data_IF_194079404917
#
_entry.id   IF_194079404917
#
_cell.length_a   1.000
_cell.length_b   1.000
_cell.length_c   1.000
_cell.angle_alpha   90.00
_cell.angle_beta   90.00
_cell.angle_gamma   90.00
#
_symmetry.space_group_name_H-M   'P 1'
#
loop_
_entity.id
_entity.type
_entity.pdbx_description
1 polymer ?
#
# COMPACT_ATOMS: atom_id res chain seq x y z
N UNK A 1 76.56 18.49 -16.10
CA UNK A 1 74.93 17.20 -15.85
C UNK A 1 74.61 17.64 -14.88
N UNK A 2 72.73 18.23 -14.85
CA UNK A 2 71.83 17.99 -15.97
C UNK A 2 70.58 18.61 -15.51
N UNK A 3 70.42 19.84 -15.47
CA UNK A 3 68.97 20.36 -15.31
C UNK A 3 67.77 20.27 -15.62
N UNK A 4 67.48 20.28 -14.80
CA UNK A 4 65.96 19.16 -14.97
C UNK A 4 65.02 20.50 -14.62
N UNK A 5 64.38 21.06 -15.82
CA UNK A 5 62.89 21.93 -15.56
C UNK A 5 62.00 21.50 -15.11
N UNK A 6 61.14 22.53 -14.21
CA UNK A 6 59.96 21.93 -13.82
C UNK A 6 59.14 22.14 -14.87
N UNK A 7 58.02 21.19 -14.77
CA UNK A 7 56.95 20.33 -15.92
C UNK A 7 55.62 21.66 -15.51
N UNK A 8 54.94 22.47 -16.61
CA UNK A 8 53.73 23.10 -16.10
C UNK A 8 52.97 22.06 -15.31
N UNK A 9 51.96 22.43 -14.76
CA UNK A 9 50.97 21.98 -14.05
C UNK A 9 49.76 21.80 -14.86
N UNK A 10 49.43 20.89 -15.25
CA UNK A 10 48.26 20.85 -15.82
C UNK A 10 46.86 21.33 -15.59
N UNK A 11 46.45 22.34 -15.53
CA UNK A 11 44.90 22.70 -15.31
C UNK A 11 44.00 21.97 -14.61
N UNK A 12 43.76 21.66 -13.70
CA UNK A 12 42.66 20.78 -13.30
C UNK A 12 41.19 21.64 -13.72
N UNK A 13 40.06 20.36 -13.86
CA UNK A 13 39.21 20.85 -14.70
C UNK A 13 38.32 21.70 -14.04
N UNK A 14 37.75 22.79 -14.16
CA UNK A 14 37.26 23.78 -13.07
C UNK A 14 35.62 22.93 -12.90
N UNK A 15 35.69 22.38 -11.99
CA UNK A 15 34.25 22.35 -11.18
C UNK A 15 33.28 23.77 -11.82
N UNK A 16 32.34 23.13 -12.88
CA UNK A 16 31.32 24.29 -13.27
C UNK A 16 30.39 24.69 -11.99
N UNK A 17 30.58 25.57 -11.42
CA UNK A 17 29.36 25.79 -10.01
C UNK A 17 28.09 25.65 -10.82
N UNK A 18 27.25 24.72 -10.55
CA UNK A 18 26.22 24.24 -10.56
C UNK A 18 25.13 25.90 -10.71
N UNK A 19 24.87 25.91 -11.93
CA UNK A 19 24.02 26.72 -12.18
C UNK A 19 22.70 27.41 -10.71
N UNK A 20 22.08 28.61 -10.35
CA UNK A 20 21.36 28.80 -9.64
C UNK A 20 20.19 27.64 -10.47
N UNK A 21 19.73 27.23 -9.14
CA UNK A 21 18.80 25.88 -8.86
C UNK A 21 17.35 26.86 -9.43
N UNK A 22 16.55 26.01 -10.23
CA UNK A 22 15.13 26.48 -10.58
C UNK A 22 14.46 27.02 -9.57
N UNK A 23 13.80 28.34 -10.17
CA UNK A 23 12.71 28.70 -8.87
C UNK A 23 11.63 27.90 -8.97
N UNK A 24 11.53 27.35 -7.32
CA UNK A 24 10.57 26.30 -7.10
C UNK A 24 8.71 26.55 -7.46
N UNK A 25 8.40 25.46 -8.08
CA UNK A 25 7.00 25.31 -8.89
C UNK A 25 6.36 24.52 -7.69
N UNK A 26 5.01 24.48 -8.00
CA UNK A 26 3.90 23.61 -7.33
C UNK A 26 3.22 23.27 -8.68
N UNK A 27 2.13 22.17 -8.44
CA UNK A 27 1.70 21.42 -9.30
C UNK A 27 0.29 21.11 -8.64
N UNK A 28 -0.56 21.22 -9.30
CA UNK A 28 -1.86 20.47 -8.65
C UNK A 28 -2.19 18.95 -9.61
N UNK A 29 -2.60 17.86 -9.03
CA UNK A 29 -3.09 16.48 -10.07
C UNK A 29 -4.12 16.26 -9.81
N UNK A 30 -5.64 16.27 -10.69
CA UNK A 30 -6.55 15.63 -10.15
C UNK A 30 -6.87 14.29 -9.83
N UNK A 31 -8.02 13.72 -9.47
CA UNK A 31 -8.17 12.54 -9.44
C UNK A 31 -8.29 11.67 -10.84
N UNK A 32 -8.86 12.38 -11.82
CA UNK A 32 -8.69 11.97 -13.42
C UNK A 32 -7.55 12.17 -13.64
N UNK A 33 -6.00 12.75 -13.68
CA UNK A 33 -5.02 12.74 -14.24
C UNK A 33 -4.46 11.77 -12.79
N UNK A 34 -4.65 11.01 -12.08
CA UNK A 34 -4.61 10.36 -11.12
C UNK A 34 -4.99 8.77 -11.68
N UNK A 35 -6.18 8.67 -11.75
CA UNK A 35 -6.72 7.56 -12.38
C UNK A 35 -6.05 7.33 -13.92
N UNK A 36 -5.98 8.39 -14.90
CA UNK A 36 -5.37 7.97 -15.81
C UNK A 36 -4.17 7.26 -16.27
N UNK A 37 -2.88 8.02 -15.47
CA UNK A 37 -1.41 7.51 -14.81
C UNK A 37 -1.31 6.30 -14.92
N UNK A 38 -2.68 5.91 -13.58
CA UNK A 38 -2.43 4.63 -13.36
C UNK A 38 -3.26 3.12 -13.59
N UNK A 39 -4.01 3.98 -14.41
CA UNK A 39 -4.94 2.37 -15.24
C UNK A 39 -4.68 1.41 -16.23
N UNK A 40 -4.39 0.28 -16.30
CA UNK A 40 -4.36 -0.85 -17.12
C UNK A 40 -2.18 -1.19 -16.68
N UNK A 41 -2.10 -0.35 -15.45
CA UNK A 41 -0.27 -0.42 -15.24
C UNK A 41 -0.19 -0.84 -13.88
N UNK A 42 -1.14 -2.30 -13.91
CA UNK A 42 -1.20 -3.05 -12.12
C UNK A 42 -0.09 -3.68 -12.07
N UNK A 43 0.89 -4.30 -13.26
CA UNK A 43 2.15 -4.99 -13.14
C UNK A 43 3.33 -3.95 -12.76
N UNK A 44 3.52 -2.52 -13.08
CA UNK A 44 4.41 -1.85 -13.07
C UNK A 44 4.11 -1.33 -12.39
N UNK A 45 2.80 -0.83 -11.35
CA UNK A 45 2.72 -0.36 -10.14
C UNK A 45 2.90 -1.75 -9.00
N UNK A 46 2.99 -3.27 -9.15
CA UNK A 46 3.32 -4.07 -8.37
C UNK A 46 5.13 -4.13 -8.08
N UNK A 47 5.65 -3.35 -9.51
CA UNK A 47 6.93 -3.66 -9.27
C UNK A 47 7.64 -2.01 -8.34
N UNK A 48 6.88 -1.26 -8.68
CA UNK A 48 7.01 -0.11 -7.97
C UNK A 48 7.42 -0.28 -6.65
N UNK A 49 5.69 -0.85 -5.86
CA UNK A 49 5.80 -0.93 -4.11
C UNK A 49 6.95 -2.61 -3.69
N UNK A 50 7.20 -3.16 -4.71
CA UNK A 50 8.25 -3.87 -4.21
C UNK A 50 9.52 -3.48 -4.30
N UNK A 51 10.02 -2.61 -5.38
CA UNK A 51 11.12 -2.04 -5.13
C UNK A 51 10.80 -0.94 -4.10
N UNK A 52 9.97 -0.13 -3.35
CA UNK A 52 9.67 0.62 -2.49
C UNK A 52 9.68 -0.09 -1.25
N UNK A 53 9.37 -1.51 -0.87
CA UNK A 53 9.84 -2.33 0.05
C UNK A 53 11.32 -2.79 0.74
N UNK A 54 11.87 -3.09 -1.16
CA UNK A 54 12.71 -3.57 -1.18
C UNK A 54 13.81 -1.72 -0.32
N UNK A 55 13.60 -0.90 -0.46
CA UNK A 55 14.15 0.29 -0.10
C UNK A 55 13.80 0.45 1.60
N UNK A 56 12.85 0.23 1.80
CA UNK A 56 12.35 -0.04 3.22
C UNK A 56 13.59 -0.60 4.07
N UNK A 57 12.96 -2.05 3.97
CA UNK A 57 14.09 -3.18 4.03
C UNK A 57 15.43 -2.98 4.10
N UNK A 58 16.38 -2.49 3.19
CA UNK A 58 17.59 -1.67 3.37
C UNK A 58 18.04 -0.78 4.21
N UNK A 59 16.52 0.00 4.39
CA UNK A 59 16.84 1.56 5.52
C UNK A 59 16.96 2.34 5.04
N UNK A 60 16.96 2.33 3.54
CA UNK A 60 17.23 3.98 2.55
C UNK A 60 15.36 4.76 2.66
N UNK A 61 14.97 4.56 3.48
CA UNK A 61 13.31 5.28 4.09
C UNK A 61 13.62 5.78 4.80
N UNK A 62 12.31 6.96 5.34
CA UNK A 62 12.13 7.03 6.81
C UNK A 62 10.79 7.23 6.49
N UNK A 63 9.99 6.42 7.42
CA UNK A 63 8.50 6.25 7.90
C UNK A 63 8.28 6.57 8.93
N UNK A 64 7.95 7.62 9.88
CA UNK A 64 7.55 7.59 11.15
C UNK A 64 6.07 7.27 11.35
N UNK A 65 5.54 7.23 12.62
CA UNK A 65 4.36 6.45 13.10
C UNK A 65 3.14 7.27 12.37
N UNK A 66 2.46 6.70 12.35
CA UNK A 66 0.25 7.63 11.22
C UNK A 66 0.82 8.48 12.66
N UNK A 67 0.11 9.69 12.54
CA UNK A 67 -0.15 10.63 13.05
C UNK A 67 -2.10 10.41 13.22
N UNK A 68 -2.31 10.56 14.24
CA UNK A 68 -3.90 9.97 14.37
C UNK A 68 -4.60 10.89 14.97
N UNK A 69 -5.43 12.35 13.92
CA UNK A 69 -6.45 13.22 14.56
C UNK A 69 -7.74 12.17 14.64
N UNK A 70 -8.32 11.98 16.16
CA UNK A 70 -9.28 11.50 16.18
C UNK A 70 -10.13 12.47 16.90
N UNK A 71 -11.26 12.39 17.33
CA UNK A 71 -13.11 13.54 17.30
C UNK A 71 -14.06 12.55 18.86
N UNK A 72 -13.90 12.68 19.80
CA UNK A 72 -14.57 12.65 20.34
C UNK A 72 -16.01 12.32 20.18
N UNK A 73 -16.59 13.62 19.42
CA UNK A 73 -17.61 13.57 19.68
C UNK A 73 -18.40 13.20 17.87
N UNK A 74 -17.38 12.60 17.50
CA UNK A 74 -17.24 11.45 16.13
C UNK A 74 -16.33 10.21 16.10
N UNK A 75 -16.35 9.37 17.49
CA UNK A 75 -15.33 8.30 17.56
C UNK A 75 -14.91 6.94 16.31
N UNK A 76 -15.63 7.47 15.16
CA UNK A 76 -15.52 6.22 13.95
C UNK A 76 -14.82 7.24 12.82
N UNK A 77 -15.21 8.59 13.04
CA UNK A 77 -14.17 9.41 12.25
C UNK A 77 -12.87 9.68 12.38
N UNK A 78 -12.14 9.19 11.73
CA UNK A 78 -10.53 10.23 11.95
C UNK A 78 -9.53 10.99 10.85
N UNK A 79 -8.97 11.36 11.02
CA UNK A 79 -8.71 11.61 9.80
C UNK A 79 -6.50 11.46 10.51
N UNK A 80 -5.51 10.97 9.33
CA UNK A 80 -4.10 10.27 9.36
C UNK A 80 -3.76 11.20 8.65
N UNK A 81 -2.23 11.79 9.17
CA UNK A 81 -1.15 12.12 8.43
C UNK A 81 0.30 10.95 8.14
N UNK A 82 0.60 10.55 7.06
CA UNK A 82 1.18 9.72 6.95
C UNK A 82 2.43 10.00 6.10
N UNK A 83 3.05 10.83 6.89
CA UNK A 83 4.63 11.60 6.81
C UNK A 83 6.10 10.79 5.91
N UNK A 84 6.74 10.53 5.56
CA UNK A 84 7.65 9.50 4.67
C UNK A 84 8.49 10.40 4.31
N UNK A 85 9.76 9.64 3.95
CA UNK A 85 11.07 10.23 3.13
C UNK A 85 11.47 8.78 1.60
N UNK A 86 11.50 8.88 0.97
CA UNK A 86 11.62 7.91 0.10
C UNK A 86 13.17 7.95 -0.24
N UNK A 87 14.42 7.38 0.02
CA UNK A 87 15.70 7.59 -0.73
C UNK A 87 16.17 6.95 -2.09
N UNK A 88 17.15 6.97 -2.77
CA UNK A 88 17.31 5.69 -3.69
C UNK A 88 17.36 6.50 -4.80
N UNK A 89 16.63 6.38 -5.85
CA UNK A 89 16.45 6.85 -6.89
C UNK A 89 15.04 7.83 -6.99
N UNK A 90 13.98 7.72 -6.68
CA UNK A 90 12.86 8.34 -6.43
C UNK A 90 12.94 9.53 -5.58
N UNK A 91 13.94 9.51 -4.57
CA UNK A 91 14.39 10.47 -3.99
C UNK A 91 13.09 11.55 -3.87
N UNK A 92 12.17 11.44 -3.14
CA UNK A 92 10.95 12.21 -2.80
C UNK A 92 10.36 11.99 -1.40
N UNK A 93 9.99 13.15 -0.64
CA UNK A 93 9.63 13.23 0.66
C UNK A 93 8.29 13.59 0.48
N UNK A 94 7.30 14.04 1.52
CA UNK A 94 6.37 14.11 1.34
C UNK A 94 5.12 13.77 2.65
N UNK A 95 3.47 13.63 2.47
CA UNK A 95 2.81 13.56 3.17
C UNK A 95 1.52 13.50 2.67
N UNK A 96 1.05 11.65 2.92
CA UNK A 96 -0.51 11.78 2.85
C UNK A 96 -1.34 12.19 4.11
N UNK A 97 -1.98 12.90 3.64
CA UNK A 97 -3.30 13.38 4.62
C UNK A 97 -4.68 12.55 4.41
N UNK A 98 -5.05 11.26 4.93
CA UNK A 98 -6.48 10.78 4.64
C UNK A 98 -6.99 10.57 5.95
N UNK A 99 -8.39 11.36 5.03
CA UNK A 99 -9.60 11.23 6.23
C UNK A 99 -10.75 9.66 5.80
N UNK A 100 -11.16 9.62 6.78
CA UNK A 100 -12.12 8.44 6.89
C UNK A 100 -13.11 8.49 7.89
N UNK A 101 -14.24 8.84 7.16
CA UNK A 101 -15.90 9.09 7.69
C UNK A 101 -16.61 8.47 7.41
N UNK A 102 -16.93 6.87 8.36
CA UNK A 102 -17.94 5.85 7.70
C UNK A 102 -19.32 6.55 7.75
N UNK A 103 -19.88 7.60 8.29
CA UNK A 103 -21.36 7.90 7.91
C UNK A 103 -21.75 8.47 6.44
N UNK A 104 -20.35 9.28 5.61
CA UNK A 104 -20.48 9.35 4.36
C UNK A 104 -21.09 8.80 3.46
N UNK A 105 -20.98 7.42 3.67
CA UNK A 105 -21.32 5.70 2.90
C UNK A 105 -22.72 6.12 3.07
N UNK A 106 -24.04 6.29 4.15
CA UNK A 106 -25.37 6.33 3.79
C UNK A 106 -25.47 7.95 3.58
N UNK A 107 -24.70 8.57 3.00
CA UNK A 107 -25.15 9.90 2.58
C UNK A 107 -24.40 9.78 0.75
N UNK A 108 -24.30 8.75 0.40
CA UNK A 108 -24.05 8.23 -0.83
C UNK A 108 -22.79 9.06 -1.30
N UNK A 109 -21.33 9.46 -0.44
CA UNK A 109 -20.22 9.93 -0.31
C UNK A 109 -19.63 9.14 -0.29
N UNK A 110 -18.17 8.95 -0.60
CA UNK A 110 -16.75 7.92 -0.11
C UNK A 110 -17.05 7.84 0.82
N UNK A 111 -16.19 7.06 1.85
CA UNK A 111 -16.04 7.32 3.12
C UNK A 111 -14.84 7.36 3.37
N UNK A 112 -13.78 7.42 2.81
CA UNK A 112 -12.42 7.99 2.40
C UNK A 112 -12.22 8.97 1.15
N UNK A 113 -11.46 10.52 1.58
CA UNK A 113 -10.82 10.76 0.73
C UNK A 113 -9.10 11.14 1.04
N UNK A 114 -8.48 11.88 0.59
CA UNK A 114 -6.93 11.95 0.74
C UNK A 114 -6.65 13.03 -0.40
N UNK A 115 -5.46 13.67 0.13
CA UNK A 115 -4.52 14.55 -0.69
C UNK A 115 -3.04 13.58 -0.72
N UNK A 116 -2.03 14.11 -0.98
CA UNK A 116 -0.81 13.73 -0.93
C UNK A 116 0.05 14.92 -1.47
N UNK A 117 0.86 15.56 -0.26
CA UNK A 117 2.22 16.68 -0.93
C UNK A 117 3.08 15.47 -1.16
N UNK A 118 3.62 16.03 -2.30
CA UNK A 118 5.18 15.88 -2.61
C UNK A 118 6.52 17.04 -2.16
N UNK A 119 7.30 16.53 -2.03
CA UNK A 119 8.21 17.32 -0.96
C UNK A 119 9.61 17.08 -2.23
N UNK A 120 10.13 18.08 -2.59
CA UNK A 120 11.41 17.61 -3.07
C UNK A 120 12.85 17.34 -2.16
N UNK A 121 13.59 16.29 -2.27
CA UNK A 121 14.14 16.02 -1.16
C UNK A 121 14.89 16.53 -0.90
N UNK A 122 15.66 17.68 -1.41
CA UNK A 122 17.06 18.25 -1.10
C UNK A 122 16.72 19.59 -0.80
N UNK A 123 15.76 19.97 -1.35
CA UNK A 123 15.21 22.09 -0.38
C UNK A 123 14.13 21.85 0.10
N UNK A 124 13.55 20.84 0.29
CA UNK A 124 12.46 20.16 1.21
C UNK A 124 11.26 21.37 0.65
N UNK A 125 10.95 21.58 -0.37
CA UNK A 125 10.09 22.36 -0.91
C UNK A 125 8.78 21.63 -1.81
N UNK A 126 7.41 21.78 -1.38
CA UNK A 126 6.32 21.68 -1.79
C UNK A 126 6.78 21.40 -3.02
N UNK A 127 6.51 20.53 -3.55
CA UNK A 127 6.03 20.19 -5.95
C UNK A 127 5.16 19.84 -6.19
N UNK A 128 4.42 19.27 -5.54
CA UNK A 128 2.85 18.77 -6.29
C UNK A 128 1.54 18.51 -4.72
N UNK A 129 0.43 18.44 -5.26
CA UNK A 129 -0.42 18.28 -4.49
C UNK A 129 -1.36 17.54 -5.31
N UNK A 130 -1.55 15.82 -5.24
CA UNK A 130 -1.97 14.57 -5.88
C UNK A 130 -3.46 14.90 -5.53
N UNK A 131 -4.27 14.48 -6.02
CA UNK A 131 -5.73 13.52 -5.37
C UNK A 131 -5.56 12.00 -5.25
N UNK A 132 -5.12 11.77 -3.92
CA UNK A 132 -4.36 10.30 -3.44
C UNK A 132 -5.12 9.32 -2.92
N UNK A 133 -6.60 9.19 -2.81
CA UNK A 133 -7.29 8.29 -2.74
C UNK A 133 -7.61 6.97 -3.44
N UNK A 134 -7.36 7.82 -4.34
CA UNK A 134 -6.74 6.39 -6.10
C UNK A 134 -5.52 6.00 -5.89
N UNK A 135 -4.76 6.79 -5.35
CA UNK A 135 -3.00 6.69 -5.08
C UNK A 135 -3.39 5.28 -3.93
N UNK A 136 -3.82 5.47 -2.92
CA UNK A 136 -3.94 5.13 -1.75
C UNK A 136 -4.92 3.25 -1.60
N UNK A 137 -6.17 3.28 -2.66
CA UNK A 137 -6.74 2.00 -2.82
C UNK A 137 -5.35 1.55 -4.06
N UNK A 138 -5.25 1.68 -4.91
CA UNK A 138 -3.90 1.29 -5.49
C UNK A 138 -2.37 0.58 -5.12
N UNK A 139 -2.12 1.51 -4.57
CA UNK A 139 -0.74 0.78 -3.64
C UNK A 139 -1.26 0.14 -2.51
N UNK A 140 -2.17 -0.11 -2.17
CA UNK A 140 -3.21 -1.26 -1.12
C UNK A 140 -3.34 -2.49 -1.95
N UNK A 141 -3.59 -2.34 -3.36
CA UNK A 141 -3.92 -3.66 -3.90
C UNK A 141 -2.88 -4.27 -4.60
N UNK A 142 -2.04 -3.68 -5.06
CA UNK A 142 -0.43 -3.77 -5.29
C UNK A 142 -0.10 -4.51 -4.09
N UNK A 143 0.39 -4.09 -3.07
CA UNK A 143 0.83 -4.45 -2.18
C UNK A 143 0.17 -6.20 -1.61
N UNK A 144 -1.06 -6.07 -1.76
CA UNK A 144 -1.62 -7.13 -1.60
C UNK A 144 -1.73 -8.48 -2.69
N UNK A 145 -1.72 -8.21 -4.35
CA UNK A 145 -1.27 -8.73 -5.40
C UNK A 145 0.23 -9.49 -5.06
N UNK A 146 1.35 -8.30 -4.27
CA UNK A 146 3.01 -8.93 -4.44
C UNK A 146 2.72 -10.01 -3.40
N UNK A 147 2.13 -10.06 -2.28
CA UNK A 147 1.65 -10.65 -0.97
C UNK A 147 1.14 -11.59 -1.41
N UNK A 148 0.09 -11.90 -2.23
CA UNK A 148 -0.56 -12.97 -2.97
C UNK A 148 0.11 -13.99 -3.56
N UNK A 149 1.37 -13.68 -4.71
CA UNK A 149 1.95 -13.84 -5.63
C UNK A 149 3.35 -14.37 -4.12
N UNK A 150 3.99 -13.59 -4.22
CA UNK A 150 4.93 -13.78 -3.11
C UNK A 150 4.81 -15.30 -1.97
N UNK A 151 3.57 -15.23 -1.44
CA UNK A 151 3.07 -16.21 -0.16
C UNK A 151 3.12 -17.41 -0.66
N UNK A 152 2.41 -17.25 -2.21
CA UNK A 152 1.97 -19.01 -3.12
C UNK A 152 2.83 -19.53 -3.55
N UNK A 153 4.50 -18.93 -3.77
CA UNK A 153 5.56 -19.50 -4.76
C UNK A 153 5.84 -20.86 -4.26
N UNK A 154 6.03 -21.47 -3.13
CA UNK A 154 6.10 -22.86 -2.15
C UNK A 154 5.24 -23.68 -2.36
N UNK A 155 3.75 -23.42 -2.96
CA UNK A 155 2.23 -24.11 -2.47
C UNK A 155 1.63 -24.17 -4.11
N UNK A 156 1.02 -24.99 -4.67
CA UNK A 156 -0.29 -24.77 -5.32
C UNK A 156 -0.87 -23.45 -5.90
N UNK A 157 -0.64 -22.98 -6.93
CA UNK A 157 -1.38 -21.22 -6.96
C UNK A 157 -2.68 -21.48 -6.74
N UNK A 158 -3.13 -20.70 -5.89
CA UNK A 158 -4.87 -20.89 -5.61
C UNK A 158 -5.19 -20.23 -6.68
N UNK A 159 -6.74 -21.26 -7.41
CA UNK A 159 -7.58 -20.92 -7.84
C UNK A 159 -9.13 -20.56 -7.78
N UNK A 160 -9.21 -20.70 -6.13
CA UNK A 160 -10.47 -20.60 -5.08
C UNK A 160 -9.55 -18.75 -4.51
N UNK A 161 -10.67 -17.68 -4.74
CA UNK A 161 -10.54 -16.73 -4.13
C UNK A 161 -11.90 -15.94 -3.24
N UNK A 162 -11.48 -15.87 -1.52
CA UNK A 162 -12.84 -15.34 -0.80
C UNK A 162 -12.51 -14.22 -0.10
N UNK A 163 -13.70 -13.01 -1.06
CA UNK A 163 -13.66 -11.64 -0.61
C UNK A 163 -14.72 -11.39 0.69
N UNK A 164 -13.77 -10.91 1.61
CA UNK A 164 -14.65 -10.47 2.89
C UNK A 164 -14.28 -8.90 2.78
N UNK A 165 -15.80 -8.27 3.02
CA UNK A 165 -16.02 -6.39 2.90
C UNK A 165 -15.50 -6.80 1.65
N UNK A 166 -16.58 -6.03 0.95
CA UNK A 166 -16.68 -6.48 -0.59
C UNK A 166 -17.09 -4.71 -1.23
N UNK A 167 -16.33 -3.79 -0.88
CA UNK A 167 -16.18 -2.30 -1.36
C UNK A 167 -14.85 -1.82 -1.94
N UNK A 168 -14.81 -0.86 -2.00
CA UNK A 168 -13.58 -0.45 -2.89
C UNK A 168 -12.17 -0.71 -2.87
N UNK A 169 -11.76 -0.96 -1.80
CA UNK A 169 -10.30 -1.63 -1.77
C UNK A 169 -10.62 -3.50 -2.20
N UNK A 170 -11.76 -4.16 -1.63
CA UNK A 170 -11.91 -5.46 -2.41
C UNK A 170 -11.69 -5.62 -3.76
N UNK A 171 -12.03 -4.25 -4.88
CA UNK A 171 -12.28 -4.21 -6.06
C UNK A 171 -11.06 -4.18 -7.10
N UNK A 172 -10.61 -3.13 -6.28
CA UNK A 172 -8.93 -2.47 -6.56
C UNK A 172 -8.09 -3.66 -6.30
N UNK A 173 -8.22 -4.58 -5.23
CA UNK A 173 -7.12 -5.84 -4.42
C UNK A 173 -7.79 -7.28 -6.41
N UNK A 174 -8.66 -7.16 -6.02
CA UNK A 174 -9.64 -8.20 -7.38
C UNK A 174 -9.07 -7.62 -8.95
N UNK A 175 -9.03 -6.45 -9.63
CA UNK A 175 -8.32 -6.10 -10.22
C UNK A 175 -6.77 -6.16 -10.08
N UNK A 176 -6.04 -5.61 -9.64
CA UNK A 176 -4.49 -5.68 -9.29
C UNK A 176 -4.32 -7.71 -9.40
N UNK A 177 -5.04 -8.13 -8.59
CA UNK A 177 -4.88 -9.94 -8.93
C UNK A 177 -4.97 -10.30 -10.76
N UNK A 178 -6.34 -9.76 -11.01
CA UNK A 178 -6.04 -10.40 -12.69
C UNK A 178 -5.32 -9.68 -13.18
N UNK A 179 -4.63 -8.38 -13.60
CA UNK A 179 -3.74 -7.50 -14.06
C UNK A 179 -2.30 -7.68 -13.98
N UNK A 180 -2.10 -8.94 -13.01
CA UNK A 180 -0.93 -9.01 -12.82
C UNK A 180 -0.87 -10.99 -12.75
N UNK A 181 -1.97 -11.43 -13.56
CA UNK A 181 -2.23 -12.47 -14.40
C UNK A 181 -2.66 -13.78 -12.89
N UNK A 182 -3.58 -13.87 -12.06
CA UNK A 182 -4.10 -14.42 -11.36
C UNK A 182 -5.56 -14.16 -12.23
N UNK A 183 -6.16 -15.94 -12.03
CA UNK A 183 -6.94 -16.38 -12.74
C UNK A 183 -7.65 -17.35 -11.76
N UNK A 184 -8.98 -17.27 -11.40
CA UNK A 184 -9.84 -18.03 -9.98
C UNK A 184 -10.65 -19.18 -10.96
N UNK A 185 -11.02 -20.04 -10.39
CA UNK A 185 -12.14 -20.96 -11.25
C UNK A 185 -13.58 -20.50 -10.05
N UNK A 186 -12.93 -20.13 -8.91
CA UNK A 186 -14.33 -19.71 -7.90
C UNK A 186 -13.51 -18.48 -7.29
N UNK A 187 -14.47 -17.73 -6.94
CA UNK A 187 -14.84 -16.60 -6.57
C UNK A 187 -15.61 -15.89 -5.22
N UNK A 188 -15.66 -16.13 -4.57
CA UNK A 188 -16.58 -16.09 -3.03
C UNK A 188 -16.79 -15.07 -2.56
N UNK A 189 -17.83 -14.36 -2.04
CA UNK A 189 -18.09 -12.82 -1.90
C UNK A 189 -18.90 -13.26 -0.37
N UNK A 190 -18.23 -12.27 0.49
CA UNK A 190 -19.04 -12.15 2.20
C UNK A 190 -18.78 -10.63 2.57
N UNK A 191 -20.18 -10.67 2.95
CA UNK A 191 -20.19 -9.13 3.34
C UNK A 191 -21.74 -8.82 4.43
N UNK A 192 -21.62 -8.50 5.35
CA UNK A 192 -22.60 -8.14 6.30
C UNK A 192 -23.68 -7.10 5.54
N UNK A 193 -23.45 -6.13 4.79
CA UNK A 193 -24.12 -5.80 3.82
C UNK A 193 -24.99 -6.61 2.86
N UNK A 194 -25.86 -7.15 2.34
CA UNK A 194 -26.28 -7.53 1.42
C UNK A 194 -26.70 -6.92 0.15
N UNK A 195 -26.03 -5.51 0.10
CA UNK A 195 -26.21 -4.30 -0.91
C UNK A 195 -24.84 -4.44 -1.51
N UNK A 196 -23.59 -4.45 -0.48
CA UNK A 196 -22.54 -4.48 -0.90
C UNK A 196 -21.63 -5.74 -1.54
N UNK A 197 -22.55 -6.60 -1.63
CA UNK A 197 -22.10 -8.27 -1.35
C UNK A 197 -22.96 -8.32 -2.95
N UNK A 198 -23.74 -7.73 -3.43
CA UNK A 198 -24.44 -7.61 -4.77
C UNK A 198 -23.84 -6.99 -5.77
N UNK A 199 -23.75 -5.49 -5.07
CA UNK A 199 -23.20 -4.61 -5.88
C UNK A 199 -21.49 -5.11 -6.01
N UNK A 200 -20.57 -5.66 -5.36
CA UNK A 200 -19.39 -6.40 -5.96
C UNK A 200 -19.58 -7.97 -6.59
N UNK A 201 -20.33 -8.40 -6.56
CA UNK A 201 -21.07 -9.80 -7.33
C UNK A 201 -21.44 -8.71 -8.61
N UNK A 202 -21.82 -7.83 -8.96
CA UNK A 202 -22.10 -7.33 -10.31
C UNK A 202 -21.03 -7.29 -11.17
N UNK A 203 -20.14 -6.15 -9.97
CA UNK A 203 -18.91 -5.76 -10.13
C UNK A 203 -17.91 -6.75 -11.05
N UNK A 204 -18.05 -8.01 -10.48
CA UNK A 204 -17.02 -9.48 -11.17
C UNK A 204 -17.81 -9.94 -12.33
N UNK A 205 -18.96 -9.55 -12.16
CA UNK A 205 -20.15 -10.05 -13.68
C UNK A 205 -19.61 -9.39 -14.37
N UNK A 206 -19.57 -7.99 -14.79
CA UNK A 206 -18.74 -7.08 -15.21
C UNK A 206 -17.34 -6.99 -15.61
N UNK A 207 -16.92 -7.27 -14.53
CA UNK A 207 -15.37 -7.86 -15.12
C UNK A 207 -14.96 -8.96 -16.29
N UNK A 208 -15.76 -9.81 -16.66
CA UNK A 208 -15.77 -10.97 -17.16
C UNK A 208 -14.47 -11.81 -16.49
N UNK A 209 -14.88 -12.00 -15.38
CA UNK A 209 -13.88 -12.77 -14.61
C UNK A 209 -14.15 -14.68 -14.79
N UNK A 210 -13.26 -15.42 -15.12
CA UNK A 210 -13.71 -16.34 -15.36
C UNK A 210 -14.17 -17.46 -14.90
N UNK A 211 -14.45 -16.97 -13.27
CA UNK A 211 -14.77 -18.09 -12.27
C UNK A 211 -16.41 -17.97 -11.27
N UNK A 212 -16.51 -19.14 -11.29
CA UNK A 212 -17.65 -18.89 -10.73
C UNK A 212 -18.19 -18.12 -9.28
N UNK A 213 -18.80 -17.15 -9.43
CA UNK A 213 -18.98 -16.26 -8.17
C UNK A 213 -19.91 -16.73 -7.42
N UNK A 214 -20.17 -17.01 -5.96
CA UNK A 214 -20.82 -17.32 -5.06
C UNK A 214 -20.58 -16.46 -4.08
N UNK A 215 -22.09 -16.14 -3.55
CA UNK A 215 -22.12 -15.52 -2.34
C UNK A 215 -22.31 -15.82 -1.02
N UNK A 216 -21.66 -16.11 -0.08
CA UNK A 216 -21.39 -16.74 1.18
C UNK A 216 -21.96 -16.33 2.06
N UNK A 217 -23.10 -17.08 2.72
CA UNK A 217 -23.67 -16.29 3.87
C UNK A 217 -22.81 -16.02 5.54
N UNK A 218 -22.19 -17.36 5.64
CA UNK A 218 -20.95 -17.84 6.89
C UNK A 218 -19.76 -17.65 6.25
N UNK A 219 -19.19 -16.91 7.29
CA UNK A 219 -17.54 -16.72 7.14
C UNK A 219 -16.56 -18.41 6.80
N UNK A 220 -17.31 -19.03 7.86
CA UNK A 220 -16.38 -20.54 7.88
C UNK A 220 -16.65 -21.27 6.31
N UNK A 221 -18.21 -20.88 5.64
CA UNK A 221 -18.01 -21.46 4.14
C UNK A 221 -16.63 -21.52 3.47
N UNK A 222 -17.03 -19.54 3.53
CA UNK A 222 -15.72 -19.05 2.88
C UNK A 222 -14.59 -19.71 2.67
N UNK A 223 -14.37 -19.07 4.08
CA UNK A 223 -12.63 -19.51 4.51
C UNK A 223 -12.53 -20.95 4.21
N UNK A 224 -13.31 -22.01 4.18
CA UNK A 224 -13.00 -23.32 4.43
C UNK A 224 -12.82 -23.74 2.23
N UNK A 225 -13.82 -23.18 1.80
CA UNK A 225 -13.60 -23.14 0.02
C UNK A 225 -12.49 -22.41 -0.07
N UNK A 226 -11.71 -21.58 0.29
CA UNK A 226 -11.07 -20.66 -0.58
C UNK A 226 -9.23 -21.24 -0.20
N UNK A 227 -8.56 -21.26 -1.19
CA UNK A 227 -7.26 -21.00 -1.47
C UNK A 227 -6.65 -20.09 -0.66
N UNK A 228 -6.87 -18.30 -1.39
CA UNK A 228 -6.76 -17.44 -1.21
C UNK A 228 -8.02 -16.50 -0.44
N UNK A 229 -7.31 -15.86 0.46
CA UNK A 229 -8.91 -15.06 1.49
C UNK A 229 -8.10 -13.98 1.57
N UNK A 230 -8.74 -12.80 1.36
CA UNK A 230 -9.07 -11.22 1.16
C UNK A 230 -9.77 -11.14 2.18
N UNK A 231 -9.32 -9.99 3.41
CA UNK A 231 -10.11 -9.46 4.19
C UNK A 231 -9.88 -7.71 3.74
N UNK A 232 -10.74 -6.80 3.57
CA UNK A 232 -10.88 -6.20 3.02
C UNK A 232 -12.34 -5.21 3.92
N UNK A 233 -12.59 -4.98 4.96
CA UNK A 233 -13.35 -5.11 5.86
C UNK A 233 -13.06 -3.89 6.90
N UNK A 234 -14.20 -3.57 7.26
CA UNK A 234 -14.23 -1.84 8.26
C UNK A 234 -14.25 -2.69 9.82
N UNK A 235 -13.99 -3.87 9.93
CA UNK A 235 -14.14 -4.47 11.32
C UNK A 235 -13.53 -3.69 12.76
N UNK A 236 -14.14 -3.46 13.68
CA UNK A 236 -13.10 -2.80 14.42
C UNK A 236 -12.24 -3.03 16.04
N UNK A 237 -12.98 -4.96 15.66
CA UNK A 237 -12.17 -6.15 16.83
C UNK A 237 -12.22 -7.16 15.90
N UNK A 238 -11.56 -7.85 16.07
CA UNK A 238 -11.64 -9.63 15.55
C UNK A 238 -12.89 -9.84 15.31
N UNK A 239 -13.39 -10.86 14.38
CA UNK A 239 -14.47 -11.58 14.25
C UNK A 239 -14.33 -13.03 13.83
N UNK A 240 -13.09 -13.09 13.51
CA UNK A 240 -12.80 -14.79 13.07
C UNK A 240 -11.93 -15.38 14.50
N UNK A 241 -12.36 -16.22 15.08
CA UNK A 241 -11.97 -17.01 15.95
C UNK A 241 -11.55 -18.19 15.95
N UNK A 242 -12.39 -19.03 15.11
CA UNK A 242 -12.16 -20.25 15.19
C UNK A 242 -11.10 -21.07 14.37
N UNK A 243 -9.70 -21.11 14.75
CA UNK A 243 -8.48 -21.65 13.93
C UNK A 243 -8.81 -22.99 13.10
N UNK A 244 -9.93 -23.94 13.46
CA UNK A 244 -9.78 -24.97 12.62
C UNK A 244 -10.86 -24.36 11.11
N UNK A 245 -11.23 -23.55 10.85
CA UNK A 245 -11.70 -23.04 9.81
C UNK A 245 -10.56 -23.25 8.69
N UNK A 246 -9.05 -22.74 8.80
CA UNK A 246 -7.56 -22.54 8.16
C UNK A 246 -7.04 -24.12 8.18
N UNK A 247 -7.76 -24.97 8.77
CA UNK A 247 -7.24 -26.85 8.73
C UNK A 247 -6.42 -26.57 6.86
N UNK A 248 -6.98 -26.22 5.65
CA UNK A 248 -5.73 -26.56 4.60
C UNK A 248 -4.89 -25.26 3.92
N UNK A 249 -4.85 -24.26 5.33
CA UNK A 249 -3.40 -23.81 5.39
C UNK A 249 -3.76 -22.78 3.93
N UNK A 250 -4.32 -21.88 4.03
CA UNK A 250 -4.81 -21.13 2.84
C UNK A 250 -3.63 -19.93 2.46
N UNK A 251 -3.52 -19.40 1.79
CA UNK A 251 -2.62 -17.92 2.00
C UNK A 251 -3.71 -16.42 2.38
N UNK A 252 -3.30 -16.13 3.25
CA UNK A 252 -4.34 -14.78 3.72
C UNK A 252 -4.00 -13.17 3.49
N UNK A 253 -4.64 -12.53 2.69
CA UNK A 253 -4.28 -11.11 2.56
C UNK A 253 -5.04 -10.53 3.69
N UNK A 254 -4.66 -10.13 5.24
CA UNK A 254 -5.37 -9.86 5.94
C UNK A 254 -5.24 -7.98 5.89
N UNK A 255 -5.57 -7.30 4.91
CA UNK A 255 -5.48 -5.75 4.67
C UNK A 255 -6.13 -4.16 5.72
N UNK A 256 -7.57 -5.43 5.75
CA UNK A 256 -8.28 -4.57 7.06
C UNK A 256 -7.75 -4.84 8.67
N UNK A 257 -6.73 -5.73 8.67
CA UNK A 257 -5.65 -5.64 10.03
C UNK A 257 -6.65 -6.18 11.36
N UNK A 258 -8.02 -6.35 11.79
CA UNK A 258 -8.85 -6.51 12.55
C UNK A 258 -9.68 -7.75 12.73
N UNK A 259 -9.60 -8.51 11.44
CA UNK A 259 -10.27 -9.70 11.70
C UNK A 259 -10.37 -10.92 12.28
N UNK A 260 -8.71 -11.28 12.55
CA UNK A 260 -8.34 -12.36 12.89
C UNK A 260 -7.70 -12.17 14.27
N UNK A 261 -8.52 -12.90 14.83
CA UNK A 261 -8.35 -13.50 16.60
C UNK A 261 -6.52 -13.69 16.88
N UNK A 262 -5.99 -13.42 17.97
CA UNK A 262 -4.84 -13.84 17.92
C UNK A 262 -4.13 -15.15 17.89
N UNK A 263 -5.01 -15.87 18.24
CA UNK A 263 -5.08 -17.73 18.39
C UNK A 263 -4.78 -18.28 16.72
N UNK A 264 -5.72 -17.32 15.63
CA UNK A 264 -5.27 -17.80 14.52
C UNK A 264 -3.77 -17.26 14.02
N UNK A 265 -2.91 -16.07 14.45
CA UNK A 265 -1.83 -15.77 14.19
C UNK A 265 -0.79 -16.82 15.03
N UNK A 266 -0.92 -17.01 16.13
CA UNK A 266 -0.15 -17.75 17.01
C UNK A 266 -0.03 -19.32 15.72
N UNK A 267 -0.71 -19.78 15.06
CA UNK A 267 -0.60 -20.67 14.24
C UNK A 267 -0.22 -20.90 13.06
N UNK A 268 -0.25 -19.43 12.59
CA UNK A 268 0.31 -18.80 11.01
C UNK A 268 1.75 -18.60 10.93
N UNK A 269 1.92 -18.91 9.63
CA UNK A 269 3.17 -18.08 8.98
C UNK A 269 2.89 -15.95 8.59
N UNK A 270 3.04 -15.54 9.81
CA UNK A 270 2.87 -13.94 9.63
C UNK A 270 4.19 -13.37 9.27
N UNK A 271 3.15 -12.64 8.26
CA UNK A 271 4.65 -12.23 7.70
C UNK A 271 3.89 -10.45 7.35
N UNK A 272 5.03 -9.38 7.24
CA UNK A 272 3.98 -7.74 7.59
C UNK A 272 4.49 -6.91 6.29
N UNK A 273 4.45 -5.78 6.78
CA UNK A 273 4.93 -4.70 5.68
C UNK A 273 6.08 -3.81 6.70
N UNK A 274 5.93 -4.02 7.86
CA UNK A 274 7.22 -3.32 8.65
C UNK A 274 6.18 -3.84 10.05
N UNK A 275 7.41 -4.18 10.73
CA UNK A 275 6.96 -4.82 11.84
C UNK A 275 6.80 -3.77 13.39
N UNK A 276 7.32 -2.87 13.47
CA UNK A 276 7.06 -2.00 14.62
C UNK A 276 5.43 -1.45 14.53
N UNK A 277 5.41 -0.98 13.00
CA UNK A 277 3.61 -0.16 12.51
C UNK A 277 3.21 -1.05 12.77
N UNK A 278 2.70 -2.74 12.08
CA UNK A 278 1.48 -3.56 12.23
C UNK A 278 1.87 -3.72 13.39
N UNK A 279 2.45 -3.62 14.72
CA UNK A 279 2.08 -3.70 16.56
C UNK A 279 1.31 -2.42 16.50
N UNK A 280 0.26 -1.91 16.15
CA UNK A 280 0.03 -0.58 16.90
C UNK A 280 -1.69 -0.55 16.34
N UNK A 281 -2.54 -0.03 16.88
CA UNK A 281 -3.77 0.95 16.54
C UNK A 281 -4.22 -0.75 17.03
N UNK A 282 -4.50 -1.39 17.87
CA UNK A 282 -5.39 -2.69 18.05
C UNK A 282 -5.78 -3.40 16.78
N UNK A 283 -4.65 -3.23 15.45
CA UNK A 283 -4.67 -4.43 15.05
C UNK A 283 -4.62 -6.23 15.27
N UNK A 284 -4.54 -7.03 14.75
CA UNK A 284 -4.63 -8.58 14.84
C UNK A 284 -3.01 -8.93 15.42
N UNK A 285 -2.18 -8.79 14.75
CA UNK A 285 -0.64 -8.63 15.29
C UNK A 285 -0.40 -7.68 16.35
N UNK A 286 -0.80 -6.56 16.84
CA UNK A 286 -0.69 -6.03 18.09
C UNK A 286 -1.44 -6.71 19.26
N UNK A 287 -2.69 -7.04 19.24
CA UNK A 287 -3.45 -7.91 19.85
C UNK A 287 -2.51 -8.74 20.58
N UNK A 288 -2.00 -9.59 19.33
CA UNK A 288 -0.86 -10.70 19.59
C UNK A 288 0.05 -10.44 20.21
N UNK A 289 0.78 -9.42 19.97
CA UNK A 289 2.25 -8.98 20.80
C UNK A 289 1.36 -8.97 22.25
N UNK A 290 0.32 -7.97 22.86
CA UNK A 290 -0.30 -7.93 23.81
C UNK A 290 -0.65 -9.46 24.63
N UNK A 291 -0.99 -9.49 23.94
CA UNK A 291 -1.92 -11.87 24.81
C UNK A 291 -0.08 -12.14 24.92
N UNK A 292 0.67 -12.31 23.88
CA UNK A 292 1.78 -13.37 24.65
C UNK A 292 3.05 -12.30 25.12
N UNK A 293 3.07 -11.34 25.35
CA UNK A 293 4.33 -10.48 26.20
C UNK A 293 5.43 -10.20 25.13
N UNK A 294 5.58 -10.86 23.83
CA UNK A 294 6.90 -10.98 22.87
C UNK A 294 5.95 -10.98 21.06
N UNK A 295 6.73 -10.47 20.59
CA UNK A 295 6.93 -11.12 18.83
C UNK A 295 7.25 -12.23 18.07
N UNK A 296 7.55 -13.31 19.07
CA UNK A 296 7.88 -14.42 18.47
C UNK A 296 7.43 -14.91 17.14
N UNK A 297 5.60 -14.42 17.29
CA UNK A 297 4.96 -15.06 16.08
C UNK A 297 5.07 -14.39 14.64
N UNK A 298 5.71 -13.13 14.83
CA UNK A 298 5.96 -12.51 13.48
C UNK A 298 7.40 -13.33 12.83
N UNK A 299 6.87 -14.02 11.54
CA UNK A 299 8.07 -14.55 10.53
C UNK A 299 8.72 -13.65 10.38
N UNK A 300 9.01 -12.59 9.16
CA UNK A 300 9.45 -11.57 8.91
C UNK A 300 8.40 -10.17 7.64
N UNK A 301 8.94 -9.50 6.97
CA UNK A 301 8.58 -8.53 6.14
C UNK A 301 7.98 -8.88 4.99
N UNK A 302 7.68 -8.42 4.25
CA UNK A 302 7.41 -9.55 2.75
C UNK A 302 8.97 -8.59 1.98
N UNK A 303 9.92 -7.87 2.42
CA UNK A 303 11.35 -8.14 1.85
C UNK A 303 11.67 -9.12 2.55
N UNK A 304 11.77 -9.44 3.56
CA UNK A 304 12.17 -11.20 3.88
C UNK A 304 11.87 -12.03 3.08
N UNK A 305 10.93 -12.20 2.68
CA UNK A 305 10.57 -13.38 1.39
C UNK A 305 10.49 -13.23 0.47
N UNK A 306 10.62 -11.43 -0.27
CA UNK A 306 11.04 -11.43 -1.47
C UNK A 306 12.71 -11.63 -1.67
N UNK A 307 13.47 -11.25 -0.53
CA UNK A 307 14.62 -11.78 -0.77
C UNK A 307 15.47 -13.04 -0.06
N UNK A 308 14.22 -13.88 0.10
CA UNK A 308 14.40 -15.28 0.72
C UNK A 308 15.20 -15.59 2.09
N UNK A 309 15.29 -14.20 2.83
CA UNK A 309 15.41 -14.46 3.71
C UNK A 309 14.38 -15.34 5.49
N UNK A 310 13.30 -15.27 5.04
CA UNK A 310 11.92 -16.04 5.24
C UNK A 310 11.37 -16.79 4.15
N UNK A 311 11.59 -18.30 4.92
CA UNK A 311 10.54 -19.30 4.19
C UNK A 311 9.21 -19.08 4.41
N UNK A 312 8.48 -19.17 3.24
CA UNK A 312 6.76 -19.54 3.93
C UNK A 312 6.36 -20.72 3.47
N UNK A 313 6.37 -21.72 4.83
CA UNK A 313 6.26 -23.27 4.44
C UNK A 313 4.55 -23.44 4.02
N UNK A 314 4.60 -24.52 3.14
CA UNK A 314 3.00 -24.70 2.61
C UNK A 314 2.14 -25.67 3.60
N UNK A 315 2.52 -26.26 4.84
CA UNK A 315 2.03 -26.78 5.49
C UNK A 315 1.44 -25.84 7.06
N UNK A 316 1.41 -24.71 6.48
CA UNK A 316 0.98 -23.80 7.64
C UNK A 316 0.61 -22.22 6.53
N UNK A 317 -0.88 -22.04 7.53
CA UNK A 317 -1.83 -21.09 6.55
C UNK A 317 -0.63 -19.76 6.65
N UNK A 318 -0.47 -18.76 5.80
CA UNK A 318 0.26 -17.71 5.44
C UNK A 318 -0.49 -16.40 5.49
N UNK A 319 0.02 -15.55 6.37
CA UNK A 319 -0.96 -14.83 6.49
C UNK A 319 0.22 -13.19 6.50
N UNK A 320 -0.32 -12.40 5.35
CA UNK A 320 -0.06 -10.77 4.86
C UNK A 320 -0.76 -9.60 6.15
N UNK A 321 -0.30 -9.54 6.86
CA UNK A 321 -0.67 -7.94 7.63
C UNK A 321 -0.01 -6.90 7.41
N UNK A 322 -0.47 -5.94 6.08
CA UNK A 322 0.24 -4.66 6.22
C UNK A 322 -0.59 -3.59 7.00
N UNK A 323 -0.07 -3.00 7.00
CA UNK A 323 -0.41 -1.32 8.18
C UNK A 323 -0.79 -0.55 7.31
N UNK A 324 0.08 -0.48 5.78
CA UNK A 324 0.05 0.65 4.73
C UNK A 324 1.21 1.88 5.49
N UNK A 325 2.35 2.24 4.60
CA UNK A 325 3.44 2.75 5.06
C UNK A 325 3.52 3.83 3.94
N UNK A 326 3.55 4.95 4.30
CA UNK A 326 3.53 6.73 3.67
C UNK A 326 4.49 6.45 2.53
N UNK A 327 5.44 5.46 2.57
CA UNK A 327 6.32 5.34 1.47
C UNK A 327 6.31 4.92 0.41
N UNK A 328 4.95 3.91 0.53
CA UNK A 328 4.00 3.57 -0.72
C UNK A 328 3.35 4.61 -1.30
N UNK A 329 3.04 5.24 -0.37
CA UNK A 329 2.29 6.11 -1.15
C UNK A 329 2.59 7.28 -1.89
N UNK A 330 3.74 7.84 -1.32
CA UNK A 330 4.89 8.62 -1.84
C UNK A 330 5.23 8.27 -3.45
N UNK A 331 5.69 6.72 -3.22
CA UNK A 331 6.54 6.09 -4.63
C UNK A 331 5.57 5.92 -5.60
N UNK A 332 4.54 5.91 -5.53
CA UNK A 332 3.12 5.71 -6.96
C UNK A 332 3.03 6.90 -6.65
N UNK A 333 2.97 7.90 -5.53
CA UNK A 333 2.11 9.40 -6.12
C UNK A 333 3.40 10.01 -7.32
N UNK A 334 4.91 9.70 -6.74
CA UNK A 334 5.73 10.42 -7.34
C UNK A 334 6.05 9.76 -9.11
N UNK A 335 5.37 8.83 -9.44
CA UNK A 335 4.94 7.76 -10.27
C UNK A 335 4.12 8.55 -11.22
N UNK A 336 2.87 9.20 -10.60
CA UNK A 336 1.99 9.40 -11.01
C UNK A 336 2.52 11.15 -11.50
N UNK A 337 3.21 11.74 -10.72
CA UNK A 337 3.64 12.91 -10.98
C UNK A 337 4.01 12.89 -12.20
N UNK A 338 5.46 11.88 -12.67
CA UNK A 338 6.24 11.17 -13.64
C UNK A 338 5.60 11.41 -14.62
N UNK A 339 4.78 10.42 -14.79
CA UNK A 339 4.07 10.32 -16.10
C UNK A 339 3.15 11.46 -16.33
N UNK A 340 2.41 12.26 -15.50
CA UNK A 340 1.77 13.47 -15.83
C UNK A 340 2.47 14.28 -16.12
N UNK A 341 3.53 14.15 -16.11
CA UNK A 341 4.82 15.19 -16.63
C UNK A 341 5.23 14.74 -18.06
N UNK A 342 4.98 14.15 -18.23
CA UNK A 342 5.61 12.47 -19.39
C UNK A 342 4.28 13.29 -20.50
N UNK A 343 3.31 13.33 -19.87
CA UNK A 343 1.66 13.40 -21.04
C UNK A 343 1.68 15.07 -21.71
N UNK A 344 2.36 15.84 -20.52
CA UNK A 344 2.45 16.86 -20.81
C UNK A 344 1.65 17.49 -20.38
N UNK A 345 0.71 17.01 -19.59
CA UNK A 345 -0.44 17.47 -18.81
C UNK A 345 -0.55 17.91 -17.39
N UNK A 346 1.23 18.24 -16.84
CA UNK A 346 1.27 18.95 -15.48
C UNK A 346 0.63 20.81 -15.47
N UNK A 347 -0.26 19.96 -14.20
CA UNK A 347 -0.87 21.97 -13.93
C UNK A 347 -0.36 22.92 -12.64
N UNK A 348 0.99 23.64 -13.22
CA UNK A 348 1.52 24.49 -12.76
C UNK A 348 0.17 25.48 -12.00
N UNK A 349 0.60 25.86 -10.43
CA UNK A 349 0.02 26.89 -10.00
C UNK A 349 1.15 27.90 -10.08
N UNK A 350 0.68 29.13 -10.34
CA UNK A 350 1.38 30.63 -10.61
C UNK A 350 1.58 30.68 -10.08
N UNK A 351 2.78 31.66 -9.56
CA UNK A 351 2.55 32.32 -8.22
C UNK A 351 2.33 31.51 -7.08
N UNK A 352 2.53 30.46 -6.64
CA UNK A 352 2.36 29.42 -5.70
C UNK A 352 3.16 30.11 -4.38
N UNK A 353 4.30 29.99 -5.10
CA UNK A 353 5.35 30.38 -4.05
C UNK A 353 6.06 32.34 -4.25
N UNK A 354 5.18 33.16 -3.10
CA UNK A 354 5.37 34.79 -3.56
C UNK A 354 6.51 35.47 -3.64
N UNK A 355 7.25 35.08 -2.75
CA UNK A 355 8.91 35.66 -1.92
C UNK A 355 10.15 34.44 -2.01
N UNK A 356 10.57 34.16 -3.23
CA UNK A 356 11.35 33.62 -3.52
C UNK A 356 13.52 33.86 -3.19
N UNK A 357 13.34 34.88 -2.98
CA UNK A 357 14.54 35.69 -2.97
C UNK A 357 14.76 35.77 -0.95
N UNK A 358 15.54 35.29 -1.01
CA UNK A 358 15.91 35.30 0.36
C UNK A 358 15.91 36.49 0.86
N UNK A 359 16.17 37.88 -0.04
CA UNK A 359 16.41 39.19 0.60
C UNK A 359 15.87 40.35 0.04
N UNK A 360 14.85 39.47 -0.86
CA UNK A 360 14.55 40.79 -2.01
C UNK A 360 14.49 41.22 -3.00
#
# INVERSE_FOLDING_TARGET
MTTVRPTPSRPTPSEASPGPAPAPTFAVISGAQVQQALQGREKEIVEVVEATYRLHGAGDTVNPPSSFLRFPDRPSSRIIALPASVGGETRVDGVKWISSFPPNVSAGIPRASAVLILNDHDTGYPFACLESSIISATRTAASAASAADRLSRGRPRPTRVGFFGTGLIARYIHTFLEGTGWSFDEIGVHDLSAESAAGFRLYLEQSRTAGRVTVHHSAEELIRSSDLVVFATVAAQPHVHEVSWFGHHPVVVHVSLRDLAPQILLTATNIVDDIDHCLRAATSPHLTEQLTGNRTFLDGTLDDVMAGRVAVPADRTAVFSPFGLGVLDLAVGKYVYDEVIRSGELQVVDGFFHELRRYG
#
